data_IF_045311068609
#
_entry.id   IF_045311068609
#
_cell.length_a   1.000
_cell.length_b   1.000
_cell.length_c   1.000
_cell.angle_alpha   90.00
_cell.angle_beta   90.00
_cell.angle_gamma   90.00
#
_symmetry.space_group_name_H-M   'P 1'
#
loop_
_entity.id
_entity.type
_entity.pdbx_description
1 polymer ?
#
# COMPACT_ATOMS: atom_id res chain seq x y z
N UNK A 1 6.59 -13.50 2.33
CA UNK A 1 6.62 -13.31 1.10
C UNK A 1 6.85 -13.35 0.47
N UNK A 2 8.00 -11.92 0.29
CA UNK A 2 8.24 -11.44 -1.32
C UNK A 2 8.56 -11.46 -2.18
N UNK A 3 10.00 -12.39 -1.39
CA UNK A 3 10.83 -12.91 -1.71
C UNK A 3 11.17 -14.52 -2.68
N UNK A 4 10.00 -14.91 -1.77
CA UNK A 4 9.73 -16.66 -2.62
C UNK A 4 8.55 -16.37 -3.94
N UNK A 5 7.92 -15.25 -3.38
CA UNK A 5 7.05 -15.08 -4.69
C UNK A 5 8.11 -14.69 -6.01
N UNK A 6 9.20 -13.69 -5.94
CA UNK A 6 10.04 -13.19 -6.71
C UNK A 6 10.90 -14.21 -7.23
N UNK A 7 11.65 -15.63 -6.42
CA UNK A 7 11.88 -16.73 -6.47
C UNK A 7 11.13 -17.51 -7.10
N UNK A 8 10.11 -17.69 -7.27
CA UNK A 8 9.31 -18.46 -8.16
C UNK A 8 8.85 -17.79 -9.73
N UNK A 9 8.61 -16.63 -9.13
CA UNK A 9 8.41 -15.79 -10.88
C UNK A 9 9.41 -15.31 -11.91
N UNK A 10 10.52 -15.62 -10.85
CA UNK A 10 11.96 -15.75 -11.91
C UNK A 10 12.29 -17.30 -12.66
N UNK A 11 12.05 -18.15 -11.82
CA UNK A 11 12.19 -19.17 -12.00
C UNK A 11 11.19 -20.03 -13.19
N UNK A 12 9.96 -19.33 -12.87
CA UNK A 12 9.66 -19.55 -14.26
C UNK A 12 9.90 -18.64 -15.58
N UNK A 13 9.94 -17.64 -15.10
CA UNK A 13 10.70 -16.78 -16.19
C UNK A 13 11.50 -17.12 -17.22
N UNK A 14 12.68 -17.92 -16.41
CA UNK A 14 13.86 -18.66 -16.61
C UNK A 14 13.09 -20.41 -17.47
N UNK A 15 12.16 -20.52 -17.21
CA UNK A 15 11.76 -22.01 -17.16
C UNK A 15 13.11 -23.06 -16.41
N UNK A 16 13.06 -22.68 -15.52
CA UNK A 16 13.82 -23.66 -14.82
C UNK A 16 12.79 -24.64 -14.70
N UNK A 17 13.13 -26.03 -14.01
CA UNK A 17 13.03 -27.01 -13.66
C UNK A 17 12.07 -27.07 -12.10
N UNK A 18 11.00 -27.77 -11.93
CA UNK A 18 10.26 -27.48 -10.51
C UNK A 18 11.14 -28.21 -9.52
N UNK A 19 12.34 -28.25 -9.50
CA UNK A 19 13.27 -28.67 -8.28
C UNK A 19 14.21 -27.46 -8.10
N UNK A 20 14.54 -27.18 -9.31
CA UNK A 20 15.41 -25.72 -9.04
C UNK A 20 14.51 -24.77 -8.32
N UNK A 21 13.33 -24.55 -8.77
CA UNK A 21 12.37 -23.30 -8.23
C UNK A 21 11.88 -23.61 -6.79
N UNK A 22 11.97 -24.84 -6.37
CA UNK A 22 11.86 -25.67 -5.09
C UNK A 22 12.77 -24.82 -4.17
N UNK A 23 14.21 -25.39 -4.60
CA UNK A 23 15.27 -25.24 -3.51
C UNK A 23 15.60 -23.63 -3.69
N UNK A 24 15.10 -22.63 -5.05
CA UNK A 24 14.98 -21.49 -4.91
C UNK A 24 14.26 -20.68 -3.37
N UNK A 25 13.04 -21.20 -3.42
CA UNK A 25 11.78 -21.06 -2.66
C UNK A 25 12.63 -20.76 -1.55
N UNK A 26 13.11 -22.11 -1.12
CA UNK A 26 13.03 -22.64 0.20
C UNK A 26 14.28 -21.82 0.47
N UNK A 27 15.31 -21.47 -0.15
CA UNK A 27 16.09 -20.30 0.31
C UNK A 27 16.21 -19.13 0.44
N UNK A 28 15.61 -18.27 -0.28
CA UNK A 28 14.77 -17.37 -0.10
C UNK A 28 13.51 -16.73 0.76
N UNK A 29 13.27 -17.83 1.29
CA UNK A 29 12.45 -17.70 2.62
C UNK A 29 13.47 -17.70 3.66
N UNK A 30 14.13 -18.41 3.59
CA UNK A 30 15.12 -18.79 4.92
C UNK A 30 15.52 -17.12 5.20
N UNK A 31 16.00 -16.63 4.48
CA UNK A 31 16.93 -15.75 3.85
C UNK A 31 16.32 -14.49 4.35
N UNK A 32 15.14 -13.85 4.05
CA UNK A 32 14.07 -12.95 3.87
C UNK A 32 13.38 -12.18 4.87
N UNK A 33 13.60 -13.05 6.38
CA UNK A 33 12.48 -12.40 7.18
C UNK A 33 12.96 -11.52 8.02
N UNK A 34 12.13 -10.44 7.64
CA UNK A 34 12.80 -8.91 9.06
C UNK A 34 11.71 -8.89 10.14
N UNK A 35 11.98 -8.54 10.62
CA UNK A 35 11.20 -7.89 11.91
C UNK A 35 10.39 -6.76 11.10
N UNK A 36 9.33 -5.96 11.76
CA UNK A 36 8.51 -4.87 11.47
C UNK A 36 9.02 -3.51 11.84
N UNK A 37 10.23 -3.89 12.49
CA UNK A 37 11.09 -2.43 13.42
C UNK A 37 11.29 -1.69 12.55
N UNK A 38 11.56 -2.12 11.10
CA UNK A 38 11.63 -0.80 10.10
C UNK A 38 10.63 -0.21 9.61
N UNK A 39 9.23 -0.23 10.13
CA UNK A 39 8.09 0.51 10.04
C UNK A 39 7.34 1.28 11.35
N UNK A 40 8.05 0.89 12.42
CA UNK A 40 7.65 2.04 14.06
C UNK A 40 8.79 2.43 14.50
N UNK A 41 8.59 3.30 15.04
CA UNK A 41 9.30 4.56 16.04
C UNK A 41 9.88 5.03 15.15
N UNK A 42 11.22 5.83 15.19
CA UNK A 42 11.86 6.66 14.03
C UNK A 42 12.18 5.90 12.98
N UNK A 43 11.14 5.70 11.64
CA UNK A 43 11.32 5.20 10.14
C UNK A 43 12.31 5.92 9.66
N UNK A 44 13.46 4.71 9.55
CA UNK A 44 14.41 5.09 8.75
C UNK A 44 14.48 4.92 7.25
N UNK A 45 15.36 5.41 6.27
CA UNK A 45 14.67 5.17 5.36
C UNK A 45 14.76 3.37 4.25
N UNK A 46 15.32 2.79 5.34
CA UNK A 46 15.72 1.04 5.09
C UNK A 46 14.04 0.69 4.72
N UNK A 47 13.08 1.32 5.18
CA UNK A 47 11.82 0.91 5.03
C UNK A 47 11.63 1.04 3.16
N UNK A 48 12.24 1.91 2.87
CA UNK A 48 12.12 2.02 1.10
C UNK A 48 12.62 0.79 0.17
N UNK A 49 14.09 0.09 1.05
CA UNK A 49 14.99 -0.30 0.60
C UNK A 49 14.50 -1.96 1.09
N UNK A 50 13.60 -2.21 2.11
CA UNK A 50 13.75 -3.65 1.83
C UNK A 50 13.18 -4.20 0.96
N UNK A 51 12.01 -3.97 0.35
CA UNK A 51 11.42 -4.80 -0.87
C UNK A 51 12.72 -5.14 -1.82
N UNK A 52 13.60 -4.25 -2.02
CA UNK A 52 14.52 -4.25 -3.41
C UNK A 52 15.43 -5.28 -2.51
N UNK A 53 15.29 -5.21 -1.41
CA UNK A 53 16.53 -6.44 -0.50
C UNK A 53 15.98 -7.91 -0.69
N UNK A 54 14.91 -7.86 -0.96
CA UNK A 54 13.68 -9.35 -1.24
C UNK A 54 14.03 -10.04 -2.29
N UNK A 55 14.16 -8.86 -3.01
CA UNK A 55 14.33 -8.94 -5.01
C UNK A 55 16.05 -9.61 -4.78
N UNK A 56 16.69 -9.23 -4.23
CA UNK A 56 18.22 -9.45 -4.41
C UNK A 56 18.67 -10.75 -3.63
N UNK A 57 17.92 -10.98 -2.36
CA UNK A 57 17.61 -12.56 -2.12
C UNK A 57 17.09 -13.28 -3.04
N UNK A 58 15.86 -13.14 -3.55
CA UNK A 58 15.60 -14.00 -4.56
C UNK A 58 16.44 -14.41 -5.64
N UNK A 59 16.99 -13.14 -6.37
CA UNK A 59 18.36 -13.76 -7.40
C UNK A 59 19.25 -14.72 -7.00
N UNK A 60 19.81 -14.43 -5.90
CA UNK A 60 20.53 -15.04 -5.48
C UNK A 60 20.25 -16.31 -5.24
N UNK A 61 19.24 -16.46 -4.55
CA UNK A 61 18.46 -18.14 -4.07
C UNK A 61 18.66 -18.85 -5.73
N UNK A 62 18.43 -17.83 -6.51
CA UNK A 62 17.43 -18.65 -7.96
C UNK A 62 19.22 -18.98 -8.44
N UNK A 63 20.15 -18.33 -8.81
CA UNK A 63 21.51 -18.56 -9.13
C UNK A 63 21.91 -19.33 -8.41
N UNK A 64 22.33 -19.83 -6.98
CA UNK A 64 22.13 -20.78 -6.60
C UNK A 64 21.56 -22.17 -6.68
N UNK A 65 20.38 -21.67 -6.72
CA UNK A 65 19.73 -23.73 -7.05
C UNK A 65 20.26 -23.78 -8.09
N UNK A 66 20.11 -22.48 -9.47
CA UNK A 66 20.57 -23.27 -11.07
C UNK A 66 22.17 -23.73 -11.10
N UNK A 67 23.23 -23.90 -10.09
CA UNK A 67 24.35 -24.69 -10.11
C UNK A 67 24.22 -25.60 -9.49
N UNK A 68 22.96 -26.29 -8.75
CA UNK A 68 22.66 -27.37 -7.94
C UNK A 68 23.12 -27.42 -6.39
N UNK A 69 23.12 -26.51 -5.97
CA UNK A 69 23.21 -25.93 -4.50
C UNK A 69 21.30 -26.49 -3.81
N UNK A 70 21.55 -27.21 -2.83
CA UNK A 70 20.12 -27.50 -1.92
C UNK A 70 20.45 -26.34 -0.87
N UNK A 71 19.03 -25.85 -0.48
CA UNK A 71 18.31 -25.23 0.86
C UNK A 71 17.58 -26.14 1.59
N UNK A 72 17.80 -25.40 3.10
CA UNK A 72 17.15 -25.93 4.38
C UNK A 72 15.70 -26.38 3.55
N UNK A 73 15.33 -27.23 4.17
CA UNK A 73 13.97 -28.01 3.52
C UNK A 73 13.28 -29.28 4.34
N UNK A 74 12.07 -28.80 4.46
CA UNK A 74 11.56 -28.28 4.30
C UNK A 74 10.73 -26.68 4.93
N UNK A 75 11.00 -25.11 4.41
CA UNK A 75 11.37 -24.34 4.91
C UNK A 75 10.20 -23.78 5.74
N UNK A 76 8.79 -24.63 5.47
CA UNK A 76 8.10 -23.87 6.04
C UNK A 76 7.45 -24.88 7.19
N UNK A 77 7.45 -26.46 7.06
CA UNK A 77 7.07 -26.95 8.50
C UNK A 77 7.92 -27.83 8.69
N UNK A 78 9.06 -27.73 9.01
CA UNK A 78 10.44 -28.42 9.21
C UNK A 78 10.23 -28.19 10.69
N UNK A 79 11.51 -28.75 11.50
CA UNK A 79 11.29 -28.68 12.74
C UNK A 79 11.80 -27.52 13.37
N UNK A 80 12.77 -26.53 12.73
CA UNK A 80 13.01 -25.36 13.06
C UNK A 80 13.09 -24.55 11.91
N UNK A 81 11.65 -24.42 11.66
CA UNK A 81 11.10 -23.61 10.51
C UNK A 81 10.41 -22.73 10.75
N UNK A 82 10.06 -21.91 9.73
CA UNK A 82 9.08 -20.46 9.08
C UNK A 82 7.86 -20.55 10.32
N UNK A 83 7.32 -21.47 10.11
CA UNK A 83 6.06 -21.80 10.83
C UNK A 83 6.21 -21.67 12.50
N UNK A 84 7.33 -22.70 13.39
CA UNK A 84 7.36 -23.07 14.02
C UNK A 84 8.02 -22.01 14.87
N UNK A 85 9.25 -21.08 14.35
CA UNK A 85 9.75 -19.70 15.10
C UNK A 85 9.86 -18.66 14.21
N UNK A 86 8.92 -18.12 13.44
CA UNK A 86 8.55 -16.98 12.85
C UNK A 86 7.10 -16.31 12.76
N UNK A 87 5.93 -17.49 12.86
CA UNK A 87 4.81 -17.39 12.53
C UNK A 87 4.17 -17.95 13.98
N UNK A 88 3.08 -18.40 13.72
CA UNK A 88 2.31 -18.98 15.41
C UNK A 88 2.71 -20.28 16.14
N UNK A 89 3.35 -20.85 15.48
CA UNK A 89 3.95 -21.78 16.29
C UNK A 89 4.00 -23.15 15.65
N UNK A 90 4.80 -24.47 15.92
CA UNK A 90 4.85 -25.41 15.09
C UNK A 90 3.27 -26.07 15.27
N UNK A 91 2.37 -26.02 15.88
CA UNK A 91 1.03 -26.94 16.04
C UNK A 91 0.38 -25.28 15.29
N UNK A 92 0.55 -24.66 14.46
CA UNK A 92 -0.83 -23.87 13.71
C UNK A 92 -0.99 -24.34 12.09
N UNK A 93 -1.87 -24.32 11.98
CA UNK A 93 -2.14 -24.07 10.17
C UNK A 93 -2.57 -22.98 9.53
N UNK A 94 -1.96 -22.95 8.84
CA UNK A 94 -1.90 -22.30 7.26
C UNK A 94 -2.69 -22.15 5.99
N UNK A 95 -3.86 -22.10 5.87
CA UNK A 95 -4.39 -22.14 4.24
C UNK A 95 -3.82 -21.09 4.02
N UNK A 96 -2.84 -21.32 2.70
CA UNK A 96 -2.83 -20.85 1.76
C UNK A 96 -3.56 -21.04 0.25
N UNK A 97 -4.61 -20.27 -0.35
CA UNK A 97 -5.28 -20.60 -1.71
C UNK A 97 -4.75 -20.52 -2.74
N UNK A 98 -4.61 -21.23 -3.65
CA UNK A 98 -3.84 -21.46 -4.82
C UNK A 98 -4.99 -21.50 -5.97
N UNK A 99 -4.75 -20.96 -7.51
CA UNK A 99 -5.92 -21.27 -8.43
C UNK A 99 -5.55 -22.54 -8.85
N UNK A 100 -6.94 -23.04 -8.90
CA UNK A 100 -6.93 -24.25 -9.56
C UNK A 100 -6.33 -25.12 -10.95
N UNK A 101 -5.76 -26.07 -11.41
CA UNK A 101 -6.13 -26.27 -12.59
C UNK A 101 -6.40 -25.55 -13.66
N UNK A 102 -6.17 -24.51 -14.85
CA UNK A 102 -7.19 -24.39 -15.48
C UNK A 102 -7.61 -22.90 -15.06
N UNK A 103 -7.37 -22.26 -14.23
CA UNK A 103 -7.75 -21.48 -13.51
C UNK A 103 -7.25 -19.77 -13.90
N UNK A 104 -7.54 -18.63 -14.28
CA UNK A 104 -6.60 -17.91 -14.22
C UNK A 104 -5.99 -17.23 -13.28
N UNK A 105 -4.90 -17.29 -12.83
CA UNK A 105 -4.52 -16.11 -12.33
C UNK A 105 -4.89 -14.70 -12.17
N UNK A 106 -5.94 -14.21 -11.11
CA UNK A 106 -6.60 -12.88 -11.16
C UNK A 106 -6.03 -11.71 -9.74
N UNK A 107 -5.11 -12.84 -9.09
CA UNK A 107 -4.83 -11.58 -8.08
C UNK A 107 -4.13 -10.65 -8.24
N UNK A 108 -3.35 -10.15 -9.34
CA UNK A 108 -3.18 -8.84 -9.76
C UNK A 108 -4.37 -7.70 -10.27
N UNK A 109 -4.99 -8.60 -10.10
CA UNK A 109 -6.97 -7.45 -10.46
C UNK A 109 -6.98 -6.49 -9.23
N UNK A 110 -6.51 -7.58 -7.80
CA UNK A 110 -6.42 -6.90 -6.24
C UNK A 110 -5.54 -5.72 -6.37
N UNK A 111 -4.66 -5.62 -7.39
CA UNK A 111 -3.64 -4.43 -6.93
C UNK A 111 -4.40 -3.01 -6.72
N UNK A 112 -3.98 -2.40 -5.58
CA UNK A 112 -4.63 -0.81 -5.71
C UNK A 112 -3.56 -0.14 -5.50
N UNK A 113 -4.26 0.96 -6.75
CA UNK A 113 -3.26 1.26 -7.15
C UNK A 113 -3.29 2.94 -5.76
N UNK A 114 -2.27 3.39 -6.03
CA UNK A 114 -1.86 4.67 -5.00
C UNK A 114 -2.11 5.80 -6.36
N UNK A 115 -2.83 6.67 -6.02
CA UNK A 115 -2.86 8.28 -6.81
C UNK A 115 -1.47 9.04 -6.24
N UNK A 116 -2.18 9.34 -4.88
CA UNK A 116 -0.92 10.29 -4.09
C UNK A 116 0.05 9.57 -3.73
N UNK A 117 1.49 9.98 -3.42
CA UNK A 117 2.14 9.80 -2.92
C UNK A 117 2.20 9.96 -1.45
N UNK A 118 1.26 9.07 -0.89
CA UNK A 118 1.19 8.66 0.46
C UNK A 118 1.35 7.20 1.00
N UNK A 119 1.25 7.27 2.41
CA UNK A 119 0.75 5.86 2.92
C UNK A 119 -0.49 4.77 2.24
N UNK A 120 -0.90 4.22 2.12
CA UNK A 120 -1.58 3.35 1.38
C UNK A 120 -3.39 3.91 2.21
N UNK A 121 -3.52 3.90 2.85
CA UNK A 121 -4.38 4.09 4.43
C UNK A 121 -4.98 5.35 4.30
N UNK A 122 -3.95 6.48 4.01
CA UNK A 122 -4.30 8.00 3.49
C UNK A 122 -4.48 8.00 2.07
N UNK A 123 -4.96 7.41 1.55
CA UNK A 123 -5.23 7.97 -0.18
C UNK A 123 -6.73 8.53 0.01
N UNK A 124 -7.62 7.52 0.79
CA UNK A 124 -9.12 8.75 0.74
C UNK A 124 -8.98 9.41 1.78
N UNK A 125 -8.00 9.63 2.85
CA UNK A 125 -8.17 11.12 3.46
C UNK A 125 -8.18 12.41 2.83
N UNK A 126 -7.01 12.02 1.59
CA UNK A 126 -6.54 12.99 0.67
C UNK A 126 -7.85 13.44 -0.24
N UNK A 127 -8.37 12.15 -0.72
CA UNK A 127 -9.43 12.66 -1.66
C UNK A 127 -10.46 13.19 -1.00
N UNK A 128 -10.61 12.72 0.81
CA UNK A 128 -11.97 13.35 1.48
C UNK A 128 -11.60 14.91 1.70
N UNK A 129 -10.22 15.34 2.04
CA UNK A 129 -9.72 16.27 2.44
C UNK A 129 -9.64 17.63 1.44
N UNK A 130 -9.61 16.72 0.06
CA UNK A 130 -10.46 17.64 -1.36
C UNK A 130 -12.35 17.79 -1.42
N UNK A 131 -12.46 16.76 -1.05
CA UNK A 131 -13.83 17.04 -1.03
C UNK A 131 -14.34 18.25 -0.42
N UNK A 132 -13.96 17.90 1.22
CA UNK A 132 -14.06 18.97 1.95
C UNK A 132 -13.34 20.38 1.67
N UNK A 133 -12.58 20.78 1.21
CA UNK A 133 -11.82 21.75 0.65
C UNK A 133 -12.75 22.47 -0.49
N UNK A 134 -13.52 21.97 -1.06
CA UNK A 134 -14.61 22.44 -2.51
C UNK A 134 -15.71 22.72 -1.95
N UNK A 135 -16.13 22.54 -0.36
CA UNK A 135 -17.53 23.47 0.34
C UNK A 135 -16.35 24.64 1.18
N UNK A 136 -15.21 25.03 0.37
CA UNK A 136 -14.91 26.15 1.21
C UNK A 136 -14.74 26.52 2.70
N UNK A 137 -14.47 25.69 3.87
CA UNK A 137 -14.76 25.90 4.89
C UNK A 137 -13.01 26.84 5.20
N UNK A 138 -13.04 27.92 6.15
CA UNK A 138 -12.34 28.29 6.45
C UNK A 138 -11.49 27.26 7.66
N UNK A 139 -10.22 26.91 7.22
CA UNK A 139 -9.61 25.98 8.21
C UNK A 139 -9.35 27.01 9.80
N UNK A 140 -9.30 28.28 9.90
CA UNK A 140 -9.37 29.12 10.77
C UNK A 140 -10.15 28.79 11.71
N UNK A 141 -11.89 28.51 11.13
CA UNK A 141 -12.94 27.93 12.11
C UNK A 141 -13.32 26.94 12.79
N UNK A 142 -12.12 26.11 11.84
CA UNK A 142 -12.61 24.49 12.72
C UNK A 142 -11.72 24.40 14.05
N UNK A 143 -12.85 23.72 14.87
CA UNK A 143 -12.48 23.62 16.29
C UNK A 143 -11.80 22.15 16.38
N UNK A 144 -12.31 21.29 15.44
CA UNK A 144 -11.97 19.58 15.51
C UNK A 144 -12.35 19.19 14.77
N UNK A 145 -11.59 17.91 14.46
CA UNK A 145 -11.55 17.04 12.77
C UNK A 145 -11.57 16.01 13.40
N UNK A 146 -12.31 14.55 13.73
CA UNK A 146 -12.31 13.22 13.74
C UNK A 146 -12.30 12.74 12.42
N UNK A 147 -11.67 11.67 12.37
CA UNK A 147 -11.70 10.40 11.52
C UNK A 147 -11.58 9.43 11.68
N UNK A 148 -12.89 9.13 11.49
CA UNK A 148 -13.61 7.71 12.15
C UNK A 148 -12.89 6.87 10.89
N UNK A 149 -12.12 5.93 11.32
CA UNK A 149 -11.53 4.30 10.28
C UNK A 149 -11.19 3.17 10.87
N UNK A 150 -10.97 2.11 10.35
CA UNK A 150 -10.42 0.77 11.04
C UNK A 150 -9.10 0.76 11.68
N UNK A 151 -8.97 -0.12 12.34
CA UNK A 151 -7.99 -0.65 13.50
C UNK A 151 -6.49 0.15 12.64
N UNK A 152 -6.66 -0.57 11.61
CA UNK A 152 -4.76 -0.66 11.05
C UNK A 152 -4.70 0.84 10.52
N UNK A 153 -6.01 1.56 9.92
CA UNK A 153 -5.62 3.37 9.96
C UNK A 153 -5.09 4.22 11.11
N UNK A 154 -6.18 3.33 12.24
CA UNK A 154 -5.70 4.66 13.49
C UNK A 154 -4.44 3.91 14.04
N UNK A 155 -4.63 2.59 14.23
CA UNK A 155 -2.84 2.15 15.17
C UNK A 155 -1.39 2.33 14.43
N UNK A 156 -1.50 2.49 13.17
CA UNK A 156 -0.45 2.13 11.80
C UNK A 156 -0.41 3.74 11.96
N UNK A 157 -1.17 4.86 10.98
CA UNK A 157 -0.83 5.96 10.84
C UNK A 157 -1.64 7.14 11.38
N UNK A 158 -2.62 6.77 12.36
CA UNK A 158 -3.32 7.39 13.02
C UNK A 158 -2.69 8.05 14.59
N UNK A 159 -3.94 8.26 15.08
CA UNK A 159 -3.59 8.91 16.26
C UNK A 159 -3.10 7.56 17.46
N UNK A 160 -3.76 6.54 17.35
CA UNK A 160 -3.89 5.02 18.39
C UNK A 160 -2.46 4.99 17.68
N UNK A 161 -1.61 4.79 17.16
CA UNK A 161 0.02 4.95 17.04
C UNK A 161 0.76 5.24 18.18
N UNK A 162 0.14 5.94 18.80
CA UNK A 162 1.24 6.83 20.12
C UNK A 162 2.62 7.14 19.77
N UNK A 163 2.83 7.47 18.22
CA UNK A 163 3.57 8.10 17.72
C UNK A 163 3.75 9.44 17.72
N UNK A 164 4.45 10.12 18.65
CA UNK A 164 4.16 11.92 18.57
C UNK A 164 5.02 12.65 17.58
N UNK A 165 6.02 11.69 17.22
CA UNK A 165 6.71 11.95 15.80
C UNK A 165 5.59 12.53 14.90
N UNK A 166 4.66 11.88 14.69
CA UNK A 166 3.54 11.73 13.81
C UNK A 166 2.67 13.50 13.81
N UNK A 167 2.67 14.28 15.04
CA UNK A 167 2.02 15.48 15.12
C UNK A 167 3.47 16.61 14.94
N UNK A 168 4.77 15.66 14.68
CA UNK A 168 6.13 16.66 14.78
C UNK A 168 5.89 17.55 12.96
N UNK A 169 5.97 18.89 12.77
CA UNK A 169 6.20 19.33 11.67
C UNK A 169 7.54 19.29 10.96
N UNK A 170 8.56 19.12 11.93
CA UNK A 170 10.12 19.06 11.85
C UNK A 170 10.19 17.25 11.92
N UNK A 171 9.27 16.11 11.35
CA UNK A 171 9.45 14.86 11.38
C UNK A 171 10.40 14.66 9.83
N UNK A 172 10.90 12.94 9.83
CA UNK A 172 11.49 13.18 8.46
C UNK A 172 9.76 13.04 7.02
N UNK A 173 10.18 12.97 5.92
CA UNK A 173 9.25 12.45 5.22
C UNK A 173 8.85 11.53 5.43
N UNK A 174 9.28 10.15 5.75
CA UNK A 174 8.99 8.92 5.84
C UNK A 174 8.36 8.54 7.07
N UNK A 175 8.32 9.57 8.12
CA UNK A 175 7.08 9.41 9.57
C UNK A 175 5.81 10.75 9.21
N UNK A 176 6.23 11.64 8.03
CA UNK A 176 4.75 12.53 7.44
C UNK A 176 4.22 11.72 6.54
N UNK A 177 4.58 10.91 5.83
CA UNK A 177 3.80 10.16 4.89
C UNK A 177 3.11 9.15 5.66
N UNK A 178 3.65 8.58 7.29
CA UNK A 178 2.58 7.64 7.77
C UNK A 178 2.05 8.90 8.90
N UNK A 179 1.56 10.65 8.51
CA UNK A 179 0.95 10.88 10.22
C UNK A 179 -0.60 10.75 9.02
N UNK A 180 -1.56 10.71 9.18
CA UNK A 180 -2.85 10.47 9.16
C UNK A 180 -3.44 12.37 9.50
N UNK A 181 -3.09 12.77 10.26
CA UNK A 181 -3.33 14.06 10.85
C UNK A 181 -2.67 14.97 9.57
N UNK A 182 -1.23 14.83 9.31
CA UNK A 182 -0.40 15.77 8.69
C UNK A 182 -0.84 15.60 7.58
N UNK A 183 -1.38 14.38 6.58
CA UNK A 183 -1.23 14.61 5.56
C UNK A 183 -2.88 14.87 4.97
N UNK A 184 -3.70 14.95 6.35
CA UNK A 184 -5.37 15.41 5.96
C UNK A 184 -5.27 16.52 6.44
N UNK A 185 -4.11 17.59 6.58
CA UNK A 185 -4.47 18.67 7.01
C UNK A 185 -3.44 19.02 5.91
N UNK A 186 -2.61 18.96 5.22
CA UNK A 186 -2.16 19.11 3.97
C UNK A 186 -3.06 19.72 2.67
N UNK A 187 -3.67 18.31 2.43
CA UNK A 187 -4.62 17.81 1.91
C UNK A 187 -5.74 19.13 1.64
N UNK A 188 -6.32 19.31 2.91
CA UNK A 188 -7.47 20.38 3.31
C UNK A 188 -7.08 21.26 3.21
N UNK A 189 -5.36 22.15 3.04
CA UNK A 189 -4.93 23.76 2.98
C UNK A 189 -4.89 23.76 1.98
N UNK A 190 -4.35 22.94 0.78
CA UNK A 190 -3.52 22.80 -0.57
C UNK A 190 -4.56 22.63 -1.34
N UNK A 191 -5.45 21.39 -1.35
CA UNK A 191 -6.21 20.91 -2.47
C UNK A 191 -5.31 20.55 -3.46
N UNK A 192 -4.09 19.98 -3.11
CA UNK A 192 -3.45 18.91 -4.03
C UNK A 192 -2.78 18.58 -3.47
N UNK A 193 -1.95 17.43 -3.55
CA UNK A 193 -0.87 16.59 -3.25
C UNK A 193 0.38 16.22 -4.11
N UNK A 194 1.09 16.85 -3.61
CA UNK A 194 2.78 16.80 -4.53
C UNK A 194 4.04 15.42 -4.26
N UNK A 195 4.37 14.72 -4.61
CA UNK A 195 4.91 14.02 -4.10
C UNK A 195 6.74 14.22 -3.43
N UNK A 196 6.65 15.46 -4.11
CA UNK A 196 8.28 16.37 -2.98
C UNK A 196 7.18 17.47 -2.10
N UNK A 197 6.79 18.42 -2.85
CA UNK A 197 6.42 19.53 -2.66
C UNK A 197 4.96 19.70 -1.44
N UNK A 198 4.51 18.59 -1.19
CA UNK A 198 3.86 18.49 -0.27
C UNK A 198 4.62 17.96 0.98
N UNK A 199 5.46 17.37 1.56
CA UNK A 199 6.42 17.05 2.47
C UNK A 199 7.89 18.16 2.39
N UNK A 200 7.76 18.82 2.07
CA UNK A 200 8.87 19.89 1.76
C UNK A 200 8.62 20.90 3.22
N UNK A 201 10.08 20.89 3.80
CA UNK A 201 10.00 21.85 5.31
C UNK A 201 9.61 22.91 5.20
N UNK A 202 9.47 23.75 4.21
CA UNK A 202 8.85 25.37 4.26
C UNK A 202 7.33 24.83 4.61
N UNK A 203 6.87 23.86 4.07
CA UNK A 203 5.43 23.64 3.47
C UNK A 203 4.80 23.19 4.90
N UNK A 204 5.80 22.13 5.19
CA UNK A 204 5.36 21.25 6.57
C UNK A 204 5.24 22.31 8.03
N UNK A 205 5.97 23.10 8.12
CA UNK A 205 6.34 23.88 8.91
C UNK A 205 5.58 25.38 9.15
N UNK A 206 4.40 25.63 8.18
CA UNK A 206 3.49 26.26 7.93
C UNK A 206 2.54 26.52 9.46
N UNK A 207 3.03 27.81 9.87
CA UNK A 207 1.69 27.56 11.71
C UNK A 207 0.48 27.41 11.35
N UNK A 208 -0.39 27.42 10.54
CA UNK A 208 -1.69 27.12 10.24
C UNK A 208 -1.78 26.02 10.19
N UNK A 209 -0.22 24.72 9.67
CA UNK A 209 -0.57 23.62 9.58
C UNK A 209 -0.39 22.94 10.81
N UNK A 210 0.49 23.26 11.39
CA UNK A 210 0.62 22.96 12.67
C UNK A 210 -0.44 22.88 14.04
N UNK A 211 -1.33 24.25 13.63
CA UNK A 211 -2.40 24.14 14.39
C UNK A 211 -3.29 23.48 14.26
N UNK A 212 -3.74 22.86 12.78
CA UNK A 212 -4.60 22.11 12.01
C UNK A 212 -3.96 20.45 12.81
N UNK A 213 -2.97 20.88 12.70
CA UNK A 213 -2.20 19.16 13.26
C UNK A 213 -3.05 18.56 14.27
N UNK A 214 -3.16 19.50 15.52
CA UNK A 214 -3.32 19.52 16.66
C UNK A 214 -4.86 19.00 16.44
N UNK A 215 -5.35 19.99 15.96
CA UNK A 215 -7.13 19.47 16.15
C UNK A 215 -7.89 18.37 15.25
N UNK A 216 -6.47 17.16 14.63
CA UNK A 216 -6.92 16.31 14.07
C UNK A 216 -6.49 15.13 14.70
N UNK A 217 -7.98 14.09 15.35
CA UNK A 217 -7.60 12.79 15.81
C UNK A 217 -8.21 11.97 14.84
N UNK A 218 -8.09 10.47 15.01
CA UNK A 218 -8.51 9.00 14.49
C UNK A 218 -8.88 8.53 15.61
N UNK A 219 -10.37 7.95 15.13
CA UNK A 219 -10.88 6.64 16.08
C UNK A 219 -11.01 5.76 15.28
N UNK A 220 -10.52 4.75 15.83
CA UNK A 220 -11.47 3.26 15.21
C UNK A 220 -13.00 3.27 15.49
N UNK A 221 -13.47 3.12 14.20
CA UNK A 221 -14.77 2.39 14.24
C UNK A 221 -14.74 0.63 14.03
N UNK A 222 -15.41 0.13 14.17
CA UNK A 222 -15.81 -1.43 14.38
C UNK A 222 -15.89 -1.95 13.05
N UNK A 223 -17.28 -1.08 12.31
CA UNK A 223 -17.46 -1.13 11.03
C UNK A 223 -16.13 -1.33 10.06
N UNK A 224 -15.34 0.12 9.90
CA UNK A 224 -14.24 0.02 9.57
C UNK A 224 -13.08 -1.01 9.56
N UNK A 225 -12.74 -1.94 9.87
CA UNK A 225 -12.03 -2.75 10.89
C UNK A 225 -12.78 -3.83 10.49
N UNK A 226 -13.93 -4.09 10.65
CA UNK A 226 -14.76 -5.57 9.86
C UNK A 226 -14.48 -5.20 8.46
N UNK A 227 -15.07 -4.04 7.95
CA UNK A 227 -15.31 -4.10 6.37
C UNK A 227 -13.65 -4.22 5.69
N UNK A 228 -12.79 -3.49 6.24
CA UNK A 228 -10.63 -3.96 5.81
C UNK A 228 -10.74 -4.86 5.73
N UNK A 229 -11.20 -5.85 6.97
CA UNK A 229 -10.98 -7.47 6.88
C UNK A 229 -11.99 -8.35 6.05
N UNK A 230 -12.76 -7.78 5.05
CA UNK A 230 -14.10 -8.55 4.42
C UNK A 230 -13.43 -9.23 3.73
N UNK A 231 -13.43 -11.07 3.57
CA UNK A 231 -13.06 -11.83 2.34
C UNK A 231 -12.95 -11.59 1.48
N UNK A 232 -14.31 -11.21 0.50
CA UNK A 232 -14.92 -10.76 -0.42
C UNK A 232 -14.06 -9.31 -0.45
N UNK A 233 -12.79 -9.45 -1.44
CA UNK A 233 -12.36 -8.35 -1.53
C UNK A 233 -13.45 -7.07 -2.88
N UNK A 234 -14.30 -7.40 -3.34
CA UNK A 234 -15.68 -6.08 -3.54
C UNK A 234 -16.10 -5.71 -2.74
N UNK A 235 -15.99 -5.83 -1.28
CA UNK A 235 -16.16 -5.56 -0.28
C UNK A 235 -15.29 -4.81 0.71
N UNK A 236 -14.02 -5.00 0.26
CA UNK A 236 -13.37 -4.47 1.16
C UNK A 236 -13.24 -2.59 1.29
N UNK A 237 -13.45 -2.16 2.28
CA UNK A 237 -13.13 -0.61 2.34
C UNK A 237 -11.83 -0.10 3.15
N UNK A 238 -11.23 0.56 2.43
CA UNK A 238 -10.23 1.11 2.89
C UNK A 238 -9.76 2.93 2.73
N UNK A 239 -11.42 3.23 2.96
CA UNK A 239 -12.20 4.58 3.54
C UNK A 239 -12.26 5.15 4.95
N UNK A 240 -12.67 6.27 4.73
CA UNK A 240 -13.12 6.50 6.03
C UNK A 240 -13.70 7.48 6.36
N UNK A 241 -14.62 7.91 7.63
CA UNK A 241 -15.71 9.47 7.94
C UNK A 241 -15.14 10.12 8.31
N UNK A 242 -15.16 11.85 7.93
CA UNK A 242 -14.45 12.80 8.26
C UNK A 242 -15.61 13.59 8.50
N UNK A 243 -15.23 14.19 10.30
CA UNK A 243 -16.24 15.48 11.01
C UNK A 243 -15.56 16.39 10.97
N UNK A 244 -15.69 17.39 10.79
CA UNK A 244 -15.31 18.56 10.75
C UNK A 244 -16.45 19.22 11.91
N UNK A 245 -15.62 19.62 12.87
CA UNK A 245 -16.79 21.02 13.90
C UNK A 245 -15.74 21.91 14.01
N UNK A 246 -16.73 23.23 13.54
CA UNK A 246 -16.55 24.53 13.30
C UNK A 246 -16.89 25.15 15.02
N UNK A 247 -16.24 26.07 15.31
CA UNK A 247 -16.07 27.13 16.25
C UNK A 247 -17.83 27.51 16.74
N UNK A 248 -18.23 27.84 15.99
CA UNK A 248 -20.43 27.86 16.26
C UNK A 248 -20.89 26.22 16.63
N UNK A 249 -19.97 24.79 16.16
CA UNK A 249 -21.00 23.82 17.05
C UNK A 249 -21.13 22.86 15.43
N UNK A 250 -21.40 23.93 14.26
CA UNK A 250 -21.64 23.10 13.07
C UNK A 250 -20.74 22.28 12.81
N UNK A 251 -21.53 20.99 12.17
CA UNK A 251 -20.82 19.93 11.72
C UNK A 251 -20.76 19.97 10.33
N UNK A 252 -19.80 19.50 9.66
CA UNK A 252 -19.69 19.25 8.43
C UNK A 252 -18.95 17.76 8.19
N UNK A 253 -19.83 16.88 7.43
CA UNK A 253 -19.36 15.30 7.19
C UNK A 253 -19.11 15.13 5.90
N UNK A 254 -18.30 14.13 5.50
CA UNK A 254 -17.52 13.84 4.37
C UNK A 254 -17.18 12.65 4.45
N UNK A 255 -17.65 11.44 3.61
CA UNK A 255 -17.25 9.84 3.84
C UNK A 255 -16.77 9.03 2.36
N UNK A 256 -15.77 8.76 2.20
CA UNK A 256 -15.48 7.87 0.95
C UNK A 256 -14.92 6.12 1.91
N UNK A 257 -15.56 4.96 1.13
CA UNK A 257 -15.77 3.87 1.66
C UNK A 257 -14.23 3.35 0.86
N UNK A 258 -13.97 3.89 -0.43
CA UNK A 258 -12.19 3.43 -0.65
C UNK A 258 -11.92 4.58 -1.38
N UNK A 259 -10.72 4.68 -1.24
CA UNK A 259 -9.51 6.03 -2.39
C UNK A 259 -10.16 5.77 -3.86
N UNK A 260 -10.32 7.22 -4.23
CA UNK A 260 -10.73 7.64 -5.54
C UNK A 260 -9.96 6.55 -7.07
N UNK A 261 -8.74 6.14 -6.93
CA UNK A 261 -8.22 5.40 -7.69
C UNK A 261 -8.61 4.06 -7.46
N UNK A 262 -8.98 3.63 -6.56
CA UNK A 262 -9.06 2.08 -5.94
C UNK A 262 -9.72 1.30 -6.28
N UNK A 263 -9.67 0.02 -7.02
CA UNK A 263 -10.57 -0.64 -8.30
C UNK A 263 -11.95 -0.46 -7.50
N UNK A 264 -12.34 -0.33 -6.14
CA UNK A 264 -13.90 -0.11 -6.33
C UNK A 264 -13.80 1.36 -5.41
N UNK A 265 -13.14 2.14 -6.22
CA UNK A 265 -13.20 3.79 -5.75
C UNK A 265 -14.10 4.43 -6.30
N UNK A 266 -14.80 5.45 -6.39
CA UNK A 266 -15.54 6.68 -7.58
C UNK A 266 -14.71 6.83 -8.65
N UNK A 267 -13.39 6.60 -8.67
CA UNK A 267 -12.57 6.76 -9.93
C UNK A 267 -11.74 6.13 -9.67
N UNK A 268 -11.95 4.95 -10.35
CA UNK A 268 -10.77 3.61 -10.50
C UNK A 268 -9.65 4.32 -11.65
N UNK A 269 -9.11 4.53 -11.41
CA UNK A 269 -7.46 4.81 -12.17
C UNK A 269 -7.82 4.05 -13.75
N UNK A 270 -7.82 5.09 -15.09
CA UNK A 270 -7.50 4.62 -16.20
C UNK A 270 -6.19 5.25 -16.79
N UNK A 271 -5.68 4.78 -18.22
CA UNK A 271 -4.70 4.74 -18.41
C UNK A 271 -4.35 6.39 -18.63
N UNK A 272 -5.32 6.88 -18.61
CA UNK A 272 -4.42 8.59 -18.87
C UNK A 272 -4.30 8.86 -17.61
N UNK A 273 -4.74 8.50 -16.68
CA UNK A 273 -4.43 8.48 -15.10
C UNK A 273 -2.77 8.05 -14.47
N UNK A 274 -2.78 6.70 -15.44
CA UNK A 274 -1.10 6.35 -15.28
C UNK A 274 -0.83 7.22 -15.81
N UNK A 275 -0.89 7.70 -17.41
CA UNK A 275 0.03 8.56 -18.30
C UNK A 275 0.55 10.17 -17.73
N UNK A 276 -0.22 10.27 -16.72
CA UNK A 276 -0.60 11.59 -16.26
C UNK A 276 0.23 11.80 -15.04
N UNK A 277 0.24 10.93 -14.15
CA UNK A 277 1.33 10.09 -13.20
C UNK A 277 2.83 10.29 -13.47
N UNK A 278 2.52 9.54 -14.50
CA UNK A 278 4.05 8.63 -15.10
C UNK A 278 4.83 10.65 -15.47
N UNK A 279 4.34 11.43 -16.13
CA UNK A 279 4.74 12.47 -16.38
C UNK A 279 5.22 13.12 -15.28
N UNK A 280 4.20 13.31 -14.09
CA UNK A 280 4.42 14.23 -12.96
C UNK A 280 6.00 13.56 -12.24
N UNK A 281 6.24 12.45 -12.18
CA UNK A 281 6.74 11.46 -11.85
C UNK A 281 8.62 11.68 -12.20
N UNK A 282 8.38 11.89 -13.82
CA UNK A 282 9.23 12.13 -14.33
C UNK A 282 9.76 13.40 -15.04
N UNK A 283 9.51 14.23 -14.62
CA UNK A 283 9.59 15.97 -14.71
C UNK A 283 10.74 16.10 -14.30
N UNK A 284 11.63 16.91 -15.23
CA UNK A 284 13.03 17.08 -14.87
C UNK A 284 14.26 15.40 -15.11
N UNK A 285 13.54 14.76 -14.96
CA UNK A 285 14.15 13.54 -15.29
C UNK A 285 14.61 12.93 -16.50
N UNK A 286 13.42 12.57 -17.07
CA UNK A 286 13.44 12.03 -18.56
C UNK A 286 12.78 13.59 -19.60
N UNK A 287 13.66 12.77 -20.36
CA UNK A 287 13.77 14.05 -21.80
C UNK A 287 11.80 13.90 -22.59
N UNK A 288 11.28 15.15 -23.09
CA UNK A 288 9.88 15.32 -23.59
C UNK A 288 9.71 13.94 -24.37
N UNK A 289 11.17 13.77 -25.83
CA UNK A 289 10.94 13.10 -26.55
C UNK A 289 11.29 11.62 -26.00
N UNK A 290 11.89 10.98 -25.09
CA UNK A 290 12.12 9.81 -24.24
C UNK A 290 10.95 9.73 -23.89
N UNK A 291 10.22 9.91 -23.06
CA UNK A 291 8.68 9.85 -22.62
C UNK A 291 8.32 8.95 -23.74
N UNK A 292 7.88 10.40 -24.81
CA UNK A 292 6.86 9.74 -25.85
C UNK A 292 7.24 8.78 -26.48
N UNK A 293 8.78 8.32 -26.86
CA UNK A 293 9.08 7.42 -27.47
C UNK A 293 8.62 6.06 -26.56
N UNK A 294 8.51 5.47 -24.78
CA UNK A 294 8.90 4.76 -24.33
C UNK A 294 7.30 4.76 -23.96
N UNK A 295 6.35 5.50 -23.66
CA UNK A 295 5.00 5.36 -23.99
C UNK A 295 4.44 4.84 -25.52
N UNK A 296 5.05 5.56 -26.34
CA UNK A 296 4.63 4.95 -27.72
C UNK A 296 5.02 3.22 -27.55
N UNK A 297 6.06 2.97 -27.11
CA UNK A 297 6.40 1.80 -26.95
C UNK A 297 5.65 0.55 -26.82
N UNK A 298 5.39 1.37 -24.59
CA UNK A 298 4.27 0.34 -24.35
C UNK A 298 3.30 0.32 -24.61
N UNK A 299 2.62 1.65 -25.24
CA UNK A 299 1.49 1.31 -25.43
C UNK A 299 1.07 -0.14 -27.08
N UNK A 300 2.27 -0.13 -28.06
CA UNK A 300 2.62 -0.63 -29.02
C UNK A 300 2.35 -2.18 -28.39
N UNK A 301 3.11 -2.93 -27.14
CA UNK A 301 3.16 -3.66 -26.85
C UNK A 301 2.17 -4.91 -27.03
N UNK A 302 1.47 -5.82 -27.96
CA UNK A 302 0.79 -6.39 -27.94
C UNK A 302 0.63 -6.93 -26.59
N UNK A 303 -0.66 -7.15 -26.03
CA UNK A 303 -1.61 -7.73 -24.84
C UNK A 303 -0.84 -9.19 -25.27
N UNK A 304 -0.16 -9.68 -24.47
CA UNK A 304 0.97 -10.73 -24.11
C UNK A 304 -0.15 -11.73 -23.31
N UNK A 305 -0.83 -11.15 -22.90
CA UNK A 305 -2.05 -11.76 -21.88
C UNK A 305 -3.08 -11.57 -21.99
N UNK A 306 -4.48 -12.43 -21.59
CA UNK A 306 -5.20 -12.77 -21.83
C UNK A 306 -5.93 -10.79 -21.43
N UNK A 307 -6.45 -10.20 -22.40
CA UNK A 307 -7.49 -8.92 -21.90
C UNK A 307 -8.71 -9.85 -21.30
N UNK A 308 -9.03 -9.24 -20.47
CA UNK A 308 -10.01 -9.89 -19.51
C UNK A 308 -11.66 -8.56 -20.03
N UNK A 309 -12.65 -9.03 -21.10
CA UNK A 309 -13.46 -8.55 -21.64
C UNK A 309 -14.25 -7.85 -19.88
N UNK A 310 -14.47 -6.63 -20.40
CA UNK A 310 -15.36 -5.81 -19.84
C UNK A 310 -16.53 -6.28 -19.03
N UNK A 311 -16.85 -6.43 -17.90
CA UNK A 311 -17.91 -6.80 -16.84
C UNK A 311 -17.66 -8.76 -16.72
N UNK A 312 -16.40 -8.79 -17.02
CA UNK A 312 -15.99 -10.57 -16.23
C UNK A 312 -15.56 -10.72 -15.12
N UNK A 313 -14.73 -9.30 -14.45
CA UNK A 313 -14.63 -9.50 -13.24
C UNK A 313 -16.17 -9.55 -12.52
N UNK A 314 -16.36 -11.13 -11.99
CA UNK A 314 -17.55 -10.75 -11.04
C UNK A 314 -16.47 -11.80 -9.99
N UNK A 315 -15.76 -11.37 -9.36
CA UNK A 315 -14.99 -11.70 -7.52
C UNK A 315 -13.77 -12.45 -8.11
N UNK A 316 -12.92 -12.30 -7.07
CA UNK A 316 -11.37 -13.14 -7.03
C UNK A 316 -11.90 -13.89 -6.06
N UNK A 317 -13.03 -14.77 -5.64
CA UNK A 317 -13.30 -15.38 -3.98
C UNK A 317 -12.18 -16.94 -5.11
N UNK A 318 -11.37 -17.03 -3.89
CA UNK A 318 -10.51 -18.25 -4.03
C UNK A 318 -11.11 -19.45 -3.56
N UNK A 319 -10.84 -20.13 -3.48
CA UNK A 319 -11.06 -21.56 -3.38
C UNK A 319 -10.90 -22.01 -1.84
N UNK A 320 -12.10 -22.30 -1.26
CA UNK A 320 -11.62 -22.63 0.31
C UNK A 320 -11.09 -24.09 0.89
N UNK A 321 -10.28 -24.29 -0.24
CA UNK A 321 -9.05 -25.85 -0.29
C UNK A 321 -7.64 -24.59 -0.03
N UNK A 322 -6.91 -24.73 0.94
CA UNK A 322 -5.42 -24.53 0.67
C UNK A 322 -4.90 -25.54 0.73
N UNK A 323 -3.52 -25.03 1.23
CA UNK A 323 -2.52 -26.50 0.90
C UNK A 323 -1.90 -27.08 2.04
N UNK A 324 -1.90 -26.31 3.30
CA UNK A 324 -1.42 -26.40 4.70
C UNK A 324 -2.92 -26.44 5.61
#
# INVERSE_FOLDING_TARGET
HLAPAIAAGLGTLLRLDTETIFQAINQSVHLSFSTRQSRKGEISSWKAYAPAWAGKLAIEAVDRAMRGEKAPSPIYEGEDSVLAWMLGGRDREYTVPLPEPGQPFRTILESYTKEHSAEYQAQALIDIAFNLRRKKIDPKKIREVVIYTSHHTHNVIGTGSNDPQKFDPDASRETLDHSAMYIFAVALEDGHWHHEKSYAKERARRPSTAELLRKIKTEEKKEWTEAYHHPDPAQKKFGAEVVITLQDGTQIKEKLDNPNAHPNGTKPFQKKDYIGKFNTLTEGLIEAEEKRKFLKHAEAMKPYNPSLPPGKLKGSQGDRKGIF
#
